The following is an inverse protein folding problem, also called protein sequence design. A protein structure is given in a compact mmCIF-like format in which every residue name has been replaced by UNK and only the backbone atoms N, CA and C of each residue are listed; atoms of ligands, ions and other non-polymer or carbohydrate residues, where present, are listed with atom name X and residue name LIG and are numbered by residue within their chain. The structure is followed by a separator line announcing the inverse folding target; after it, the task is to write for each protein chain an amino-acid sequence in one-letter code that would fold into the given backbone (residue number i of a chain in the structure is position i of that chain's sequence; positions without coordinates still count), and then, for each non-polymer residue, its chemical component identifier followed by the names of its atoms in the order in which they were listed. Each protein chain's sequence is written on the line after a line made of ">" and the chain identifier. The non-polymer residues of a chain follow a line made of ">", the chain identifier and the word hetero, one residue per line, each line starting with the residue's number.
data_IF_003159721143
#
_entry.id   IF_003159721143
#
_cell.length_a   1.000
_cell.length_b   1.000
_cell.length_c   1.000
_cell.angle_alpha   90.00
_cell.angle_beta   90.00
_cell.angle_gamma   90.00
#
_symmetry.space_group_name_H-M   'P 1'
#
loop_
_entity.id
_entity.type
_entity.pdbx_description
1 polymer ?
#
# COMPACT_ATOMS: atom_id res chain seq x y z
N UNK A 1 -12.68 19.34 15.33
CA UNK A 1 -11.24 19.56 15.81
C UNK A 1 -10.81 17.74 16.07
N UNK A 2 -9.84 17.56 15.48
CA UNK A 2 -9.05 16.17 15.69
C UNK A 2 -9.73 15.21 14.28
N UNK A 3 -10.18 15.63 13.11
CA UNK A 3 -10.33 15.28 11.76
C UNK A 3 -9.05 15.09 10.98
N UNK A 4 -7.91 15.68 11.29
CA UNK A 4 -6.72 15.66 11.02
C UNK A 4 -6.10 13.94 11.07
N UNK A 5 -6.51 13.19 11.80
CA UNK A 5 -6.31 11.59 12.31
C UNK A 5 -6.75 10.85 11.31
N UNK A 6 -6.82 11.29 10.00
CA UNK A 6 -7.24 10.37 8.52
C UNK A 6 -5.88 10.62 7.91
N UNK A 7 -5.35 11.71 7.98
CA UNK A 7 -4.31 12.14 7.58
C UNK A 7 -2.98 11.55 8.27
N UNK A 8 -2.66 11.70 9.33
CA UNK A 8 -1.82 10.95 10.39
C UNK A 8 -2.04 9.52 10.17
N UNK A 9 -2.95 9.30 10.35
CA UNK A 9 -3.23 7.60 10.23
C UNK A 9 -2.97 6.65 8.69
N UNK A 10 -2.61 7.89 7.41
CA UNK A 10 -2.00 7.41 6.36
C UNK A 10 -0.80 7.51 5.95
N UNK A 11 -0.34 7.73 7.45
CA UNK A 11 1.56 7.10 7.44
C UNK A 11 1.90 5.88 8.05
N UNK A 12 0.84 5.40 8.45
CA UNK A 12 1.14 3.97 9.15
C UNK A 12 0.53 2.82 7.99
N UNK A 13 -0.32 3.58 7.55
CA UNK A 13 -0.83 2.87 6.42
C UNK A 13 0.03 2.60 5.39
N UNK A 14 0.93 3.71 5.07
CA UNK A 14 2.54 3.64 4.37
C UNK A 14 3.28 2.33 4.70
N UNK A 15 3.51 2.60 5.65
CA UNK A 15 4.62 1.57 6.15
C UNK A 15 3.95 -0.09 6.03
N UNK A 16 2.48 -0.21 6.38
CA UNK A 16 1.60 -1.52 6.00
C UNK A 16 2.15 -1.74 4.57
N UNK A 17 1.39 -0.76 3.32
CA UNK A 17 1.64 -1.06 2.13
C UNK A 17 3.01 -1.23 1.69
N UNK A 18 4.00 -0.95 2.09
CA UNK A 18 5.24 -1.54 1.86
C UNK A 18 5.29 -3.11 2.74
N UNK A 19 5.04 -3.41 3.45
CA UNK A 19 5.03 -4.78 3.65
C UNK A 19 3.64 -5.51 2.66
N UNK A 20 2.80 -5.44 2.40
CA UNK A 20 1.85 -5.88 1.20
C UNK A 20 2.33 -6.09 -0.28
N UNK A 21 3.49 -4.98 -0.42
CA UNK A 21 3.95 -5.17 -1.52
C UNK A 21 5.19 -5.86 -1.52
N UNK A 22 5.69 -5.88 -0.56
CA UNK A 22 7.01 -6.93 -0.06
C UNK A 22 6.37 -8.56 -0.44
N UNK A 23 5.19 -8.70 0.25
CA UNK A 23 4.55 -9.96 0.11
C UNK A 23 4.13 -10.23 -0.86
N UNK A 24 3.21 -9.76 -1.69
CA UNK A 24 3.03 -9.74 -3.17
C UNK A 24 4.35 -10.23 -4.28
N UNK A 25 5.36 -9.91 -3.98
CA UNK A 25 6.54 -9.77 -4.93
C UNK A 25 6.79 -11.40 -4.44
N UNK A 26 7.34 -11.65 -3.34
CA UNK A 26 7.49 -12.61 -2.99
C UNK A 26 6.95 -14.02 -2.89
N UNK A 27 5.22 -14.18 -2.98
CA UNK A 27 4.56 -14.75 -3.47
C UNK A 27 4.58 -15.27 -4.97
N UNK A 28 4.60 -14.08 -5.51
CA UNK A 28 4.90 -14.19 -7.28
C UNK A 28 6.53 -14.98 -7.51
N UNK A 29 7.82 -14.51 -6.52
CA UNK A 29 8.53 -14.88 -7.12
C UNK A 29 8.76 -16.44 -6.44
N UNK A 30 8.21 -16.98 -5.66
CA UNK A 30 7.66 -18.33 -4.83
C UNK A 30 7.25 -19.24 -6.29
N UNK A 31 6.06 -18.39 -7.00
CA UNK A 31 5.53 -18.74 -8.13
C UNK A 31 6.78 -19.37 -9.51
N UNK A 32 7.53 -18.61 -9.72
CA UNK A 32 8.79 -18.92 -10.47
C UNK A 32 9.53 -19.95 -9.88
N UNK A 33 10.09 -19.72 -8.64
CA UNK A 33 10.61 -20.90 -8.46
C UNK A 33 9.79 -22.67 -8.84
N UNK A 34 8.61 -22.66 -8.27
CA UNK A 34 7.74 -23.57 -8.52
C UNK A 34 8.22 -24.06 -9.80
N UNK A 35 7.76 -23.24 -10.78
CA UNK A 35 7.69 -23.85 -12.61
C UNK A 35 9.01 -24.05 -12.70
N UNK A 36 10.27 -23.12 -12.10
CA UNK A 36 11.64 -23.86 -12.80
C UNK A 36 11.81 -24.92 -12.29
N UNK A 37 11.58 -25.66 -10.93
CA UNK A 37 11.69 -26.83 -9.99
C UNK A 37 11.15 -28.37 -10.91
N UNK A 38 9.83 -27.72 -11.30
CA UNK A 38 9.22 -28.66 -11.67
C UNK A 38 9.59 -29.08 -13.49
N UNK A 39 10.33 -27.99 -13.86
CA UNK A 39 11.24 -28.19 -15.23
C UNK A 39 11.98 -28.87 -15.39
N UNK A 40 12.88 -28.62 -14.18
CA UNK A 40 14.57 -29.40 -13.83
C UNK A 40 14.27 -31.05 -13.38
N UNK A 41 12.96 -31.35 -12.73
CA UNK A 41 13.02 -32.43 -12.39
C UNK A 41 12.33 -33.22 -13.37
N UNK A 42 11.38 -32.83 -14.48
CA UNK A 42 10.95 -33.07 -15.35
C UNK A 42 12.37 -33.35 -16.92
N UNK A 43 12.98 -32.59 -17.06
CA UNK A 43 13.99 -32.59 -17.75
C UNK A 43 15.32 -33.79 -16.91
N UNK A 44 15.46 -33.98 -15.58
CA UNK A 44 16.35 -34.78 -15.39
C UNK A 44 15.40 -36.12 -15.65
N UNK A 45 14.51 -36.53 -15.42
CA UNK A 45 13.51 -37.73 -15.35
C UNK A 45 13.69 -38.62 -16.93
N UNK A 46 13.17 -37.40 -17.68
CA UNK A 46 13.11 -38.08 -19.15
C UNK A 46 14.80 -38.11 -19.97
N UNK A 47 15.46 -37.39 -19.66
CA UNK A 47 16.51 -37.87 -19.93
C UNK A 47 17.10 -38.71 -19.46
N UNK A 48 17.16 -39.25 -18.18
CA UNK A 48 17.77 -40.62 -17.74
C UNK A 48 16.87 -41.85 -18.57
N UNK A 49 15.47 -41.47 -18.69
CA UNK A 49 14.48 -42.72 -19.25
C UNK A 49 14.76 -42.52 -21.10
N UNK A 50 15.32 -41.69 -21.76
CA UNK A 50 15.60 -41.57 -23.07
C UNK A 50 16.79 -42.19 -22.98
N UNK A 51 18.06 -41.85 -22.58
CA UNK A 51 18.88 -42.71 -22.20
C UNK A 51 19.43 -44.13 -21.81
N UNK A 52 18.58 -44.30 -20.91
CA UNK A 52 18.00 -46.05 -20.93
C UNK A 52 17.42 -46.83 -21.59
N UNK A 53 16.58 -46.00 -22.60
CA UNK A 53 15.96 -46.70 -23.03
C UNK A 53 16.72 -46.90 -24.83
N UNK A 54 15.53 -47.81 -25.29
CA UNK A 54 15.91 -48.38 -26.83
C UNK A 54 16.07 -47.26 -27.63
N UNK A 55 16.01 -45.99 -27.90
CA UNK A 55 16.22 -44.68 -28.56
C UNK A 55 17.88 -44.82 -28.61
N UNK A 56 18.60 -44.21 -29.65
CA UNK A 56 19.98 -44.04 -29.89
C UNK A 56 20.25 -42.98 -31.21
N UNK A 57 21.35 -43.01 -31.13
CA UNK A 57 21.51 -41.57 -32.44
C UNK A 57 21.27 -40.44 -32.41
N UNK A 58 21.24 -40.27 -33.71
CA UNK A 58 20.93 -38.69 -33.58
C UNK A 58 19.43 -38.43 -33.07
N UNK A 59 18.87 -39.14 -33.77
CA UNK A 59 16.91 -38.92 -32.86
C UNK A 59 17.05 -38.77 -31.34
N UNK A 60 17.48 -39.56 -30.81
CA UNK A 60 17.56 -39.49 -29.17
C UNK A 60 19.18 -38.55 -28.68
N UNK A 61 19.79 -37.74 -29.23
CA UNK A 61 20.34 -36.41 -29.39
C UNK A 61 18.98 -35.28 -29.18
N UNK A 62 18.05 -35.05 -30.66
CA UNK A 62 17.38 -34.44 -30.95
C UNK A 62 16.15 -34.58 -29.65
N UNK A 63 15.87 -35.74 -29.11
CA UNK A 63 14.87 -35.72 -28.02
C UNK A 63 15.52 -34.56 -26.73
N UNK A 64 17.13 -35.11 -26.50
CA UNK A 64 17.53 -34.77 -25.02
C UNK A 64 17.30 -33.20 -25.26
N UNK A 65 17.82 -32.89 -26.71
CA UNK A 65 17.68 -30.96 -26.85
C UNK A 65 16.19 -30.38 -26.16
N UNK A 66 15.32 -31.24 -25.93
CA UNK A 66 13.72 -30.72 -25.59
C UNK A 66 14.48 -30.82 -24.33
N UNK A 67 14.96 -31.97 -23.59
CA UNK A 67 15.04 -31.44 -22.07
C UNK A 67 15.99 -30.28 -22.01
N UNK A 68 16.60 -30.63 -22.51
CA UNK A 68 18.20 -29.13 -22.16
C UNK A 68 17.30 -27.53 -22.27
N UNK A 69 16.28 -27.04 -23.19
CA UNK A 69 15.37 -26.53 -23.36
C UNK A 69 14.86 -25.89 -22.23
N UNK A 70 13.82 -27.35 -21.23
CA UNK A 70 13.51 -26.70 -19.43
C UNK A 70 14.33 -26.47 -18.92
N UNK A 71 15.65 -26.89 -19.00
CA UNK A 71 16.69 -26.73 -17.92
C UNK A 71 17.00 -25.22 -17.73
N UNK A 72 17.38 -24.84 -19.49
CA UNK A 72 17.50 -23.29 -19.63
C UNK A 72 16.33 -22.22 -19.41
N UNK A 73 15.50 -22.69 -19.51
CA UNK A 73 14.03 -22.21 -18.97
C UNK A 73 13.95 -22.02 -17.52
N UNK A 74 14.20 -22.81 -16.74
CA UNK A 74 14.25 -23.24 -15.47
C UNK A 74 15.51 -22.15 -14.91
N UNK A 75 16.14 -22.14 -15.76
CA UNK A 75 17.70 -21.26 -14.93
C UNK A 75 17.02 -19.64 -15.29
N UNK A 76 16.24 -19.50 -16.48
CA UNK A 76 15.70 -18.03 -16.53
C UNK A 76 14.87 -17.61 -15.36
N UNK A 77 13.87 -18.24 -15.42
CA UNK A 77 12.94 -18.32 -14.35
C UNK A 77 13.22 -18.04 -12.94
N UNK A 78 14.53 -18.86 -12.52
CA UNK A 78 15.64 -18.67 -11.28
C UNK A 78 16.24 -17.35 -11.23
N UNK A 79 16.62 -16.65 -12.17
CA UNK A 79 16.40 -15.43 -12.31
C UNK A 79 16.15 -14.44 -11.64
N UNK A 80 14.86 -14.47 -12.74
CA UNK A 80 13.64 -13.71 -12.52
C UNK A 80 13.03 -13.51 -11.04
N UNK A 81 13.32 -15.00 -10.04
CA UNK A 81 13.14 -15.11 -8.78
C UNK A 81 14.26 -14.28 -7.87
N UNK A 82 15.20 -14.06 -8.69
CA UNK A 82 16.64 -14.01 -8.26
C UNK A 82 16.59 -12.32 -7.58
N UNK A 83 16.10 -11.57 -9.42
CA UNK A 83 15.66 -10.23 -9.31
C UNK A 83 14.70 -9.61 -8.45
N UNK A 84 13.73 -10.34 -8.35
CA UNK A 84 12.28 -10.44 -7.48
C UNK A 84 12.65 -10.01 -5.79
N UNK A 85 13.52 -10.95 -5.78
CA UNK A 85 13.75 -11.30 -4.46
C UNK A 85 14.89 -10.43 -3.59
N UNK A 86 16.13 -10.63 -4.50
CA UNK A 86 17.41 -9.78 -3.90
C UNK A 86 17.90 -8.05 -4.32
N UNK A 87 16.57 -7.74 -5.42
CA UNK A 87 16.76 -6.61 -5.94
C UNK A 87 15.40 -5.70 -5.48
N UNK A 88 14.37 -5.97 -6.22
CA UNK A 88 12.80 -5.70 -6.35
C UNK A 88 12.54 -5.38 -4.33
N UNK A 89 12.53 -6.76 -3.55
CA UNK A 89 11.96 -6.91 -2.44
C UNK A 89 12.92 -6.09 -1.48
N UNK A 90 14.77 -6.49 -1.46
CA UNK A 90 15.21 -5.47 -0.64
C UNK A 90 15.40 -4.47 -0.72
N UNK A 91 15.27 -3.48 -2.09
CA UNK A 91 14.71 -2.11 -2.30
C UNK A 91 14.17 -1.50 -1.52
N UNK A 92 12.23 -2.53 -1.49
CA UNK A 92 11.25 -1.96 -0.60
C UNK A 92 11.69 -1.95 0.97
N UNK A 93 12.38 -2.97 1.21
CA UNK A 93 12.79 -3.13 2.44
C UNK A 93 13.73 -2.48 3.56
N UNK A 94 14.68 -2.16 2.55
CA UNK A 94 15.69 -1.37 2.70
C UNK A 94 15.04 0.89 2.72
N UNK A 95 14.23 0.79 1.80
CA UNK A 95 13.23 2.62 1.59
C UNK A 95 12.27 2.16 2.69
N UNK A 96 11.71 0.77 3.28
CA UNK A 96 10.87 1.15 4.51
C UNK A 96 11.57 1.55 6.11
N UNK A 97 13.01 0.70 5.81
CA UNK A 97 13.02 1.15 7.19
C UNK A 97 14.22 2.53 7.17
N UNK A 98 14.31 2.82 6.28
CA UNK A 98 14.78 4.55 6.58
C UNK A 98 13.72 5.38 6.24
N UNK A 99 12.44 5.07 5.78
CA UNK A 99 11.52 5.85 5.83
C UNK A 99 10.48 6.23 7.14
N UNK A 100 10.37 4.84 7.81
CA UNK A 100 9.77 4.48 9.30
C UNK A 100 10.56 3.89 10.15
N UNK A 101 10.51 4.63 10.99
CA UNK A 101 11.23 4.90 12.30
C UNK A 101 10.68 4.27 13.58
N UNK A 102 10.61 3.08 14.26
CA UNK A 102 9.94 2.66 15.37
C UNK A 102 10.14 3.39 16.40
N UNK A 103 9.64 3.65 17.16
CA UNK A 103 9.75 3.91 18.83
C UNK A 103 9.33 2.81 20.14
N UNK A 104 10.32 2.79 21.01
CA UNK A 104 10.27 1.86 22.48
C UNK A 104 8.86 1.53 22.25
N UNK A 105 7.75 2.60 22.10
CA UNK A 105 6.58 2.21 23.06
C UNK A 105 5.58 2.26 22.12
N UNK A 106 5.89 1.38 20.95
CA UNK A 106 4.98 1.61 19.75
C UNK A 106 4.98 2.79 18.75
N UNK A 107 4.43 2.35 17.79
CA UNK A 107 4.17 3.40 16.67
C UNK A 107 5.34 3.68 15.92
N UNK A 108 5.29 4.92 15.20
CA UNK A 108 6.52 4.87 14.14
C UNK A 108 6.67 6.42 14.64
N UNK A 109 7.98 7.22 14.65
CA UNK A 109 8.22 8.38 14.73
C UNK A 109 7.43 9.46 13.51
N UNK A 110 7.59 9.38 12.43
CA UNK A 110 6.85 10.31 11.98
C UNK A 110 5.42 10.46 11.69
N UNK A 111 4.62 9.14 12.08
CA UNK A 111 3.37 9.29 12.80
C UNK A 111 3.30 10.15 13.90
N UNK A 112 3.93 10.22 15.07
CA UNK A 112 3.74 11.02 16.40
C UNK A 112 4.38 12.45 15.78
N UNK A 113 5.39 12.72 15.00
CA UNK A 113 5.60 13.75 14.58
C UNK A 113 4.66 14.72 14.05
N UNK A 114 4.00 13.99 12.90
CA UNK A 114 2.84 14.39 12.54
C UNK A 114 1.23 15.01 13.35
N UNK A 115 1.48 13.71 14.16
CA UNK A 115 0.50 14.10 15.19
C UNK A 115 0.13 15.10 16.41
N UNK A 116 1.69 15.51 16.75
CA UNK A 116 2.04 16.29 17.41
C UNK A 116 1.56 17.69 16.75
N UNK A 117 2.37 17.85 15.59
CA UNK A 117 1.85 19.02 14.37
C UNK A 117 1.08 19.41 14.56
N UNK A 118 -0.03 18.39 14.30
CA UNK A 118 -1.78 18.92 14.07
C UNK A 118 -2.09 19.52 15.56
N UNK A 119 -1.94 19.04 16.49
CA UNK A 119 -2.18 19.08 17.96
C UNK A 119 -1.81 20.36 18.19
N UNK A 120 -0.54 20.97 18.29
CA UNK A 120 -0.05 22.01 18.36
C UNK A 120 -0.66 22.97 17.47
N UNK A 121 -0.92 22.92 16.28
CA UNK A 121 -1.60 23.64 15.28
C UNK A 121 -3.02 24.12 15.63
N UNK A 122 -3.88 23.13 16.08
CA UNK A 122 -5.37 23.25 16.38
C UNK A 122 -5.43 23.56 17.66
N UNK A 123 -4.40 23.40 18.95
CA UNK A 123 -4.62 23.74 20.01
C UNK A 123 -5.40 25.12 20.79
N UNK A 124 -4.62 26.09 20.07
CA UNK A 124 -5.02 27.57 19.87
C UNK A 124 -6.78 27.85 19.55
N UNK A 125 -7.06 27.60 18.87
CA UNK A 125 -8.48 27.87 18.50
C UNK A 125 -9.21 26.94 18.57
N UNK A 126 -8.91 25.48 19.05
CA UNK A 126 -9.97 24.44 19.52
C UNK A 126 -10.04 24.69 20.99
N UNK A 127 -9.23 25.64 22.15
CA UNK A 127 -9.69 26.45 23.55
C UNK A 127 -10.32 27.70 22.70
N UNK A 128 -10.37 28.59 22.00
CA UNK A 128 -10.95 29.78 21.23
C UNK A 128 -12.73 29.18 21.56
N UNK A 129 -12.98 28.35 20.75
CA UNK A 129 -14.09 27.54 20.04
C UNK A 129 -14.57 27.08 20.87
N UNK A 130 -14.04 27.08 21.94
CA UNK A 130 -14.66 26.23 23.35
C UNK A 130 -15.47 27.48 24.41
N UNK A 131 -14.57 28.40 24.16
CA UNK A 131 -14.76 29.73 24.48
C UNK A 131 -16.19 30.32 23.81
N UNK A 132 -16.50 30.43 22.51
CA UNK A 132 -17.62 30.57 21.66
C UNK A 132 -18.56 29.60 22.18
N UNK A 133 -18.42 28.06 22.64
CA UNK A 133 -19.48 27.60 22.72
C UNK A 133 -20.16 27.84 24.60
N UNK A 134 -19.45 28.39 25.35
CA UNK A 134 -19.96 28.40 26.34
C UNK A 134 -20.35 30.20 26.41
N UNK A 135 -19.81 30.59 25.60
CA UNK A 135 -20.83 32.06 25.47
C UNK A 135 -21.43 32.01 24.78
N UNK A 136 -21.74 31.15 23.83
CA UNK A 136 -23.49 31.18 22.97
C UNK A 136 -24.16 30.59 24.22
N UNK A 137 -24.05 28.99 24.82
CA UNK A 137 -24.80 28.87 25.77
C UNK A 137 -25.34 29.89 27.13
N UNK A 138 -24.39 30.70 27.64
CA UNK A 138 -24.86 31.43 28.90
C UNK A 138 -26.21 32.61 28.31
N UNK A 139 -25.38 32.87 26.51
CA UNK A 139 -26.14 33.59 25.64
C UNK A 139 -27.77 33.27 25.51
N UNK A 140 -27.81 32.10 25.39
CA UNK A 140 -28.97 31.29 25.08
C UNK A 140 -30.00 31.23 26.08
N UNK A 141 -29.31 30.76 27.45
CA UNK A 141 -29.81 30.79 28.90
C UNK A 141 -30.34 32.03 29.30
N UNK A 142 -29.80 33.16 28.88
CA UNK A 142 -29.99 34.73 29.10
C UNK A 142 -31.52 35.10 28.50
N UNK A 143 -31.59 34.47 27.20
CA UNK A 143 -32.65 34.91 26.41
C UNK A 143 -33.47 33.83 26.73
N UNK A 144 -33.71 33.02 27.32
CA UNK A 144 -34.26 32.11 27.82
C UNK A 144 -35.24 32.83 29.46
N UNK A 145 -34.15 33.35 30.22
CA UNK A 145 -34.73 34.14 31.06
C UNK A 145 -35.54 34.94 31.23
N UNK A 146 -34.59 35.46 30.29
CA UNK A 146 -35.26 37.05 29.52
C UNK A 146 -37.01 36.95 29.21
N UNK A 147 -37.24 35.97 28.51
CA UNK A 147 -38.74 35.61 27.50
C UNK A 147 -39.54 34.66 29.02
N UNK A 148 -39.23 34.41 29.90
CA UNK A 148 -40.04 33.80 30.84
C UNK A 148 -39.99 34.69 32.11
N UNK A 149 -39.29 35.90 32.38
CA UNK A 149 -39.53 36.67 33.19
C UNK A 149 -40.64 38.11 32.50
N UNK A 150 -40.87 37.90 31.33
CA UNK A 150 -41.86 38.63 30.23
C UNK A 150 -42.97 38.17 30.33
N UNK A 151 -42.77 36.64 30.39
CA UNK A 151 -43.70 36.24 30.49
C UNK A 151 -44.58 35.83 31.80
N UNK A 152 -43.89 35.96 32.65
CA UNK A 152 -44.16 36.00 33.80
C UNK A 152 -44.85 37.37 34.49
N UNK A 153 -44.20 38.43 34.14
CA UNK A 153 -44.67 40.10 34.05
C UNK A 153 -45.90 40.21 33.54
N UNK A 154 -46.46 39.36 32.21
CA UNK A 154 -47.79 39.67 31.34
C UNK A 154 -48.16 39.01 32.32
N UNK A 155 -48.37 37.38 32.47
CA UNK A 155 -49.65 36.84 33.07
C UNK A 155 -49.81 37.18 34.51
N UNK A 156 -49.21 38.08 35.43
CA UNK A 156 -49.20 38.48 36.52
C UNK A 156 -49.87 39.62 36.22
N UNK A 157 -50.22 40.10 35.59
CA UNK A 157 -51.17 41.61 35.30
C UNK A 157 -52.92 41.26 35.23
N UNK A 158 -53.27 39.96 34.94
CA UNK A 158 -54.21 39.15 35.16
C UNK A 158 -54.65 38.86 36.46
N UNK A 159 -54.14 38.48 37.25
CA UNK A 159 -54.02 39.08 38.43
C UNK A 159 -54.98 39.86 39.55
N UNK A 160 -56.01 39.89 40.16
CA UNK A 160 -56.61 41.27 40.34
C UNK A 160 -56.12 41.44 41.91
N UNK A 161 -55.29 40.63 42.06
CA UNK A 161 -54.44 40.79 43.81
C UNK A 161 -53.34 41.37 43.90
N UNK A 162 -52.81 41.99 42.27
CA UNK A 162 -51.16 42.36 41.77
C UNK A 162 -51.33 44.02 42.23
N UNK A 163 -50.63 44.03 44.00
CA UNK A 163 -50.19 45.22 44.07
C UNK A 163 -48.82 45.76 43.51
N UNK A 164 -48.82 46.80 43.40
CA UNK A 164 -47.83 47.87 42.93
C UNK A 164 -46.22 47.19 43.22
N UNK A 165 -46.24 46.81 44.58
CA UNK A 165 -44.74 46.63 45.04
C UNK A 165 -44.53 44.93 44.17
N UNK A 166 -45.02 44.04 44.45
CA UNK A 166 -45.31 42.86 43.23
C UNK A 166 -44.74 43.39 42.03
N UNK A 167 -45.27 44.18 41.02
CA UNK A 167 -45.29 44.38 39.73
C UNK A 167 -43.99 44.91 39.74
N UNK A 168 -43.30 46.13 40.18
CA UNK A 168 -42.16 46.68 40.37
C UNK A 168 -41.06 45.44 40.47
N UNK A 169 -41.63 44.62 41.13
CA UNK A 169 -40.28 43.55 41.28
C UNK A 169 -40.06 42.61 40.04
N UNK A 170 -41.30 42.29 39.68
CA UNK A 170 -41.39 42.00 37.77
C UNK A 170 -40.80 42.09 37.03
N UNK A 171 -41.09 43.86 36.80
CA UNK A 171 -40.33 44.77 36.08
C UNK A 171 -39.01 45.04 35.97
N UNK A 172 -39.06 44.80 37.34
CA UNK A 172 -37.24 45.19 37.77
C UNK A 172 -36.66 43.83 37.09
N UNK A 173 -36.89 42.64 37.53
CA UNK A 173 -36.70 41.32 37.06
C UNK A 173 -36.73 41.33 35.47
N UNK A 174 -37.31 41.74 34.81
CA UNK A 174 -37.42 41.55 33.07
C UNK A 174 -36.13 42.53 32.92
N UNK A 175 -35.82 44.00 33.28
CA UNK A 175 -34.67 44.76 33.39
C UNK A 175 -33.53 44.03 33.31
N UNK A 176 -33.32 43.48 34.58
CA UNK A 176 -32.04 42.70 34.85
C UNK A 176 -31.84 41.50 33.68
N UNK A 177 -33.11 40.93 33.40
CA UNK A 177 -32.79 40.13 32.28
C UNK A 177 -32.82 40.40 30.95
N UNK A 178 -32.55 41.71 30.38
CA UNK A 178 -32.83 42.37 29.42
C UNK A 178 -30.84 42.81 29.37
N UNK A 179 -30.56 43.26 30.87
CA UNK A 179 -28.89 43.76 30.81
C UNK A 179 -28.41 42.26 30.52
N UNK A 180 -28.62 41.13 31.45
CA UNK A 180 -27.97 40.11 31.06
C UNK A 180 -28.11 39.34 29.81
N UNK A 181 -28.67 39.84 28.93
CA UNK A 181 -29.31 39.29 27.06
C UNK A 181 -28.01 39.93 26.50
N UNK A 182 -27.93 41.36 26.89
CA UNK A 182 -27.05 42.54 25.95
C UNK A 182 -25.49 41.74 26.57
N UNK A 183 -25.51 41.73 28.16
CA UNK A 183 -24.04 41.46 28.03
C UNK A 183 -23.27 40.29 27.82
N UNK A 184 -24.70 39.44 27.81
CA UNK A 184 -23.62 37.92 27.27
C UNK A 184 -23.56 37.45 25.82
N UNK A 185 -24.59 38.60 25.22
CA UNK A 185 -24.64 38.68 23.50
C UNK A 185 -23.06 39.57 22.93
N UNK A 186 -22.79 40.64 23.63
CA UNK A 186 -21.56 41.12 23.55
C UNK A 186 -20.04 40.10 23.94
N UNK A 187 -20.09 39.58 24.38
CA UNK A 187 -19.50 38.46 25.06
C UNK A 187 -19.45 37.76 24.23
N UNK A 188 -20.88 37.01 23.78
CA UNK A 188 -20.50 35.99 22.70
C UNK A 188 -19.86 36.94 21.24
N UNK A 189 -20.81 37.55 20.74
CA UNK A 189 -20.03 38.33 19.78
C UNK A 189 -18.40 38.87 19.91
N UNK A 190 -17.65 39.14 20.99
CA UNK A 190 -16.62 39.65 21.11
C UNK A 190 -15.58 37.94 20.80
N UNK A 191 -16.68 36.38 21.38
CA UNK A 191 -15.61 35.38 20.95
C UNK A 191 -15.35 34.72 19.92
N UNK A 192 -16.88 35.56 19.04
CA UNK A 192 -17.18 35.15 17.46
C UNK A 192 -15.61 35.71 16.84
N UNK A 193 -15.86 36.89 17.15
CA UNK A 193 -14.67 37.65 16.55
C UNK A 193 -12.85 37.12 17.11
N UNK A 194 -12.83 36.93 17.99
CA UNK A 194 -11.35 36.51 18.55
C UNK A 194 -11.62 35.55 17.52
N UNK A 195 -12.01 34.07 17.56
CA UNK A 195 -11.99 33.07 17.05
C UNK A 195 -11.72 33.76 15.38
N UNK A 196 -12.24 33.97 14.78
CA UNK A 196 -12.39 34.29 13.24
C UNK A 196 -10.99 34.68 13.01
N UNK A 197 -10.54 36.04 14.27
CA UNK A 197 -8.97 36.50 14.19
C UNK A 197 -8.22 35.44 14.46
N UNK A 198 -8.18 34.43 14.90
CA UNK A 198 -7.58 33.01 14.97
C UNK A 198 -7.17 32.19 13.67
N UNK A 199 -8.26 32.51 13.31
CA UNK A 199 -8.50 31.14 12.12
C UNK A 199 -7.73 31.21 10.75
N UNK A 200 -6.93 32.46 10.23
CA UNK A 200 -5.75 32.72 8.87
C UNK A 200 -4.81 31.90 9.82
N UNK A 201 -4.03 32.02 11.24
CA UNK A 201 -3.03 31.44 11.53
C UNK A 201 -3.43 29.99 11.97
N UNK A 202 -4.36 29.39 12.11
CA UNK A 202 -4.69 28.27 12.50
C UNK A 202 -4.75 27.18 11.43
N UNK A 203 -5.21 27.77 10.19
CA UNK A 203 -5.19 27.37 8.53
C UNK A 203 -3.92 27.52 8.29
N UNK A 204 -3.20 28.05 8.16
CA UNK A 204 -1.45 27.94 7.88
C UNK A 204 -1.09 27.30 8.72
N UNK A 205 -1.14 27.16 10.28
CA UNK A 205 -0.20 26.21 10.76
C UNK A 205 -0.53 24.53 10.41
N UNK A 206 -1.93 24.75 10.18
CA UNK A 206 -2.72 23.17 9.46
C UNK A 206 -2.37 22.76 8.20
N UNK A 207 -2.00 23.26 7.52
CA UNK A 207 -1.60 23.47 6.00
C UNK A 207 0.00 23.28 5.54
N UNK A 208 0.32 23.84 6.67
CA UNK A 208 1.84 23.34 6.80
C UNK A 208 2.43 21.93 7.10
N UNK A 209 1.55 21.49 8.28
CA UNK A 209 1.61 20.16 8.64
C UNK A 209 0.88 19.15 7.48
N UNK A 210 -0.17 19.58 7.08
CA UNK A 210 -0.42 18.83 5.86
C UNK A 210 0.35 18.60 4.86
N UNK A 211 1.00 19.65 4.41
CA UNK A 211 2.06 19.31 3.02
C UNK A 211 3.24 18.96 3.86
N UNK A 212 3.55 18.60 4.52
CA UNK A 212 4.71 18.22 5.05
C UNK A 212 4.68 16.77 5.35
N UNK A 213 2.60 16.25 5.09
CA UNK A 213 2.20 14.63 5.36
C UNK A 213 2.22 14.85 3.72
N UNK A 214 1.88 15.49 3.13
CA UNK A 214 2.05 15.14 1.49
C UNK A 214 3.50 14.48 0.51
N UNK A 215 4.15 15.61 1.19
CA UNK A 215 5.45 15.12 0.43
C UNK A 215 5.94 13.90 1.14
N UNK A 216 6.01 13.55 2.04
CA UNK A 216 6.07 12.31 2.94
C UNK A 216 5.30 10.87 1.83
N UNK A 217 4.13 11.36 1.63
CA UNK A 217 3.21 10.30 0.90
C UNK A 217 3.71 10.24 -0.62
N UNK A 218 4.40 11.49 -1.35
CA UNK A 218 4.25 11.47 -2.94
C UNK A 218 5.81 10.91 -2.55
N UNK A 219 6.62 10.75 -1.87
CA UNK A 219 8.22 10.02 -2.07
C UNK A 219 7.26 8.74 -1.88
N UNK A 220 6.86 8.07 -1.32
CA UNK A 220 6.36 6.60 -1.52
C UNK A 220 5.58 6.15 -2.76
N UNK A 221 4.48 7.09 -3.07
CA UNK A 221 4.22 6.96 -4.32
C UNK A 221 4.59 6.88 -5.60
N UNK A 222 5.55 7.40 -5.71
CA UNK A 222 6.93 7.39 -6.80
C UNK A 222 7.46 6.71 -6.81
N UNK A 223 8.05 6.05 -5.04
CA UNK A 223 9.40 4.91 -4.82
C UNK A 223 8.08 3.42 -5.67
N UNK A 224 7.07 3.76 -5.34
CA UNK A 224 5.99 2.53 -5.64
C UNK A 224 6.05 2.62 -7.46
N UNK A 225 5.92 3.67 -7.69
CA UNK A 225 5.99 4.15 -9.12
C UNK A 225 6.90 3.07 -9.81
N UNK A 226 8.27 3.64 -9.40
CA UNK A 226 9.51 3.35 -9.88
C UNK A 226 9.74 1.45 -9.48
N UNK A 227 9.22 1.24 -8.24
CA UNK A 227 9.67 -0.34 -8.12
C UNK A 227 8.41 -1.13 -8.98
N UNK A 228 7.62 -0.62 -9.26
CA UNK A 228 6.58 -1.39 -9.98
C UNK A 228 6.98 -1.59 -11.63
N UNK A 229 7.43 -0.62 -11.82
CA UNK A 229 8.53 -0.92 -13.45
C UNK A 229 9.50 -1.38 -13.11
N UNK A 230 10.19 -1.70 -12.49
CA UNK A 230 11.54 -2.17 -12.43
C UNK A 230 11.21 -4.03 -12.16
N UNK A 231 10.22 -4.07 -11.31
CA UNK A 231 9.66 -5.37 -11.27
C UNK A 231 8.81 -6.03 -12.65
N UNK A 232 8.58 -5.08 -13.63
CA UNK A 232 7.88 -5.56 -14.47
C UNK A 232 9.05 -5.91 -15.87
N UNK A 233 10.06 -5.18 -15.39
CA UNK A 233 11.35 -5.04 -16.65
C UNK A 233 12.53 -6.77 -15.89
N UNK A 234 11.91 -6.95 -14.76
CA UNK A 234 12.81 -8.54 -14.23
C UNK A 234 11.78 -9.45 -14.94
N UNK A 235 9.87 -9.02 -15.09
CA UNK A 235 9.27 -10.67 -15.22
C UNK A 235 9.26 -10.37 -16.97
N UNK A 236 10.13 -9.57 -17.46
CA UNK A 236 9.96 -9.62 -19.45
C UNK A 236 10.95 -10.36 -19.91
N UNK A 237 10.47 -11.41 -20.06
CA UNK A 237 11.25 -12.39 -20.34
C UNK A 237 11.86 -12.50 -22.03
N UNK A 238 10.57 -11.42 -22.40
CA UNK A 238 10.81 -11.22 -24.36
C UNK A 238 11.74 -10.24 -25.32
N UNK A 239 12.06 -9.57 -24.37
CA UNK A 239 13.23 -8.37 -24.27
C UNK A 239 14.61 -9.22 -24.01
N UNK A 240 14.62 -10.06 -23.48
CA UNK A 240 15.70 -11.57 -22.84
C UNK A 240 16.35 -12.18 -24.28
N UNK A 241 17.36 -11.88 -24.65
CA UNK A 241 18.18 -12.42 -26.13
C UNK A 241 18.09 -14.18 -25.87
N UNK A 242 18.51 -14.55 -24.54
CA UNK A 242 19.05 -15.50 -23.96
C UNK A 242 17.83 -16.21 -24.04
N UNK A 243 16.39 -16.10 -23.82
CA UNK A 243 15.00 -16.57 -24.36
C UNK A 243 14.97 -16.90 -25.37
N UNK A 244 15.15 -16.16 -26.45
CA UNK A 244 14.89 -16.24 -27.56
C UNK A 244 15.81 -17.44 -28.44
N UNK A 245 17.39 -17.50 -27.84
CA UNK A 245 18.31 -18.27 -28.27
C UNK A 245 17.95 -19.97 -28.12
N UNK A 246 17.31 -20.23 -26.45
CA UNK A 246 16.81 -21.44 -26.18
C UNK A 246 16.06 -21.91 -27.30
N UNK A 247 15.01 -21.81 -27.46
CA UNK A 247 14.15 -22.02 -29.14
C UNK A 247 15.00 -21.89 -30.56
N UNK A 248 15.73 -21.00 -30.59
CA UNK A 248 16.96 -21.16 -32.19
C UNK A 248 17.29 -22.85 -31.86
N UNK A 249 18.25 -22.89 -30.52
CA UNK A 249 19.35 -23.92 -30.56
C UNK A 249 18.68 -25.05 -30.34
N UNK A 250 17.04 -25.07 -29.95
CA UNK A 250 16.17 -26.20 -30.13
C UNK A 250 16.00 -26.83 -31.15
N UNK A 251 15.48 -25.57 -32.51
CA UNK A 251 15.24 -25.66 -33.26
C UNK A 251 16.54 -26.45 -34.36
N UNK A 252 17.67 -26.24 -34.01
CA UNK A 252 18.92 -26.07 -34.71
C UNK A 252 18.92 -27.45 -34.34
N UNK A 253 19.18 -28.35 -33.20
CA UNK A 253 19.26 -29.85 -32.59
C UNK A 253 18.58 -30.66 -33.10
N UNK A 254 17.06 -30.05 -33.18
CA UNK A 254 15.99 -31.02 -33.71
C UNK A 254 16.58 -31.28 -34.96
N UNK A 255 16.41 -30.24 -35.65
CA UNK A 255 17.46 -30.47 -37.29
C UNK A 255 18.62 -31.33 -37.46
N UNK A 256 19.73 -31.61 -36.49
CA UNK A 256 20.29 -32.61 -36.78
C UNK A 256 20.01 -34.19 -36.60
N UNK A 257 18.72 -34.45 -36.34
CA UNK A 257 18.08 -35.26 -36.26
C UNK A 257 18.20 -36.21 -38.67
N UNK A 258 19.13 -37.22 -38.19
CA UNK A 258 19.02 -37.95 -39.42
C UNK A 258 18.69 -38.97 -39.44
N UNK A 259 17.83 -39.80 -40.36
CA UNK A 259 16.91 -41.03 -40.24
C UNK A 259 18.22 -42.14 -41.20
N UNK A 260 19.03 -41.44 -41.87
CA UNK A 260 19.75 -42.16 -43.07
C UNK A 260 21.18 -42.71 -42.31
N UNK A 261 21.16 -41.27 -41.22
CA UNK A 261 22.75 -41.67 -40.42
C UNK A 261 21.93 -42.66 -39.75
N UNK A 262 21.21 -42.76 -38.88
CA UNK A 262 20.74 -43.80 -37.43
C UNK A 262 20.76 -44.97 -38.48
N UNK A 263 19.79 -45.29 -39.70
CA UNK A 263 19.55 -46.61 -40.10
C UNK A 263 20.92 -46.94 -40.31
N UNK A 264 21.91 -46.59 -41.33
CA UNK A 264 23.29 -46.71 -41.69
C UNK A 264 23.85 -47.55 -40.57
N UNK A 265 23.78 -46.77 -38.93
CA UNK A 265 24.87 -47.16 -38.26
C UNK A 265 24.25 -48.62 -38.09
N UNK A 266 22.89 -48.61 -37.61
CA UNK A 266 22.29 -49.53 -37.22
C UNK A 266 22.07 -51.29 -38.15
N UNK A 267 21.99 -51.21 -39.48
CA UNK A 267 22.76 -52.24 -40.51
C UNK A 267 24.29 -52.24 -40.29
N UNK A 268 25.16 -51.50 -39.80
CA UNK A 268 26.56 -52.14 -39.80
C UNK A 268 26.65 -52.33 -38.69
N UNK A 269 26.68 -51.91 -37.75
CA UNK A 269 26.31 -52.96 -36.50
C UNK A 269 25.75 -53.91 -36.02
N UNK A 270 24.55 -54.05 -36.16
CA UNK A 270 23.18 -54.98 -36.09
C UNK A 270 22.65 -55.63 -36.80
N UNK A 271 22.78 -55.70 -37.76
CA UNK A 271 22.71 -55.87 -39.04
C UNK A 271 23.10 -56.36 -39.95
N UNK A 272 22.95 -56.51 -41.71
CA UNK A 272 23.26 -57.63 -42.66
C UNK A 272 24.87 -56.96 -42.96
N UNK A 273 25.56 -55.18 -42.64
CA UNK A 273 26.63 -54.97 -42.57
C UNK A 273 27.58 -55.57 -41.43
N UNK A 274 27.14 -56.79 -40.46
CA UNK A 274 28.20 -57.26 -39.47
C UNK A 274 29.09 -58.21 -40.60
N UNK A 275 30.43 -58.56 -39.55
CA UNK A 275 31.47 -59.48 -40.38
C UNK A 275 30.42 -61.05 -40.10
N UNK A 276 30.46 -62.15 -40.85
CA UNK A 276 30.06 -63.06 -40.81
C UNK A 276 31.10 -64.07 -41.03
N UNK A 277 32.14 -65.09 -40.20
CA UNK A 277 32.53 -65.56 -40.78
C UNK A 277 32.51 -67.20 -41.47
N UNK A 278 31.76 -66.97 -42.55
CA UNK A 278 30.91 -68.42 -43.31
C UNK A 278 32.08 -69.16 -42.73
N UNK A 279 31.40 -70.64 -43.10
CA UNK A 279 31.93 -71.71 -42.72
C UNK A 279 33.31 -72.18 -43.95
N UNK A 280 34.25 -72.64 -43.15
CA UNK A 280 34.95 -73.29 -44.38
C UNK A 280 35.81 -74.81 -44.19
N UNK A 281 36.14 -75.17 -44.75
CA UNK A 281 36.75 -76.91 -44.16
C UNK A 281 37.65 -76.73 -43.08
N UNK A 282 38.15 -77.34 -42.19
CA UNK A 282 38.44 -77.15 -40.75
C UNK A 282 39.26 -78.65 -41.18
#
# INVERSE_FOLDING_TARGET
>A
VGNYKRTVKRIDDGHRLCNDLMNCIHERARIEKVYAQQLTEWAKRWKQLVEKGPQYGTVERAWCAFMSEAEKVSELHLEVKGSLMNEDFEKIKNWQKEAFHKQMMGGFKETKEAEDGFRKAQKPWAKKLKEVEAAKKAYHAACKEEKLAISRETNSKADPALNPEQLKKLQDKVERSKQDVLKTKEKYEKSLKELDNATPQYMENMEQVFEQCQQFEEKRLRFFREVLLEVQKHLDLSNVASYKNIYRELEQNIKTADAVEDLRWFRANQGPGMSMNWPQFE
#
